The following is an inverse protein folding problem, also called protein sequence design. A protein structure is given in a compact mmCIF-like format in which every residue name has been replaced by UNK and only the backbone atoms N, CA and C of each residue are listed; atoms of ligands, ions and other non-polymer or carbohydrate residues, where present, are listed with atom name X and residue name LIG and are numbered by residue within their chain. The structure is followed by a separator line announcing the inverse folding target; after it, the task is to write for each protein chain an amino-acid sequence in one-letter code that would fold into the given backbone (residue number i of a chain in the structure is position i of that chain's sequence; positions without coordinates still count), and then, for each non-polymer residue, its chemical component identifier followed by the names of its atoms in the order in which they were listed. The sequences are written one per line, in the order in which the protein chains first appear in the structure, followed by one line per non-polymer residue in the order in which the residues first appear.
data_IF_665103320191
#
_entry.id   IF_665103320191
#
_cell.length_a   1.000
_cell.length_b   1.000
_cell.length_c   1.000
_cell.angle_alpha   90.00
_cell.angle_beta   90.00
_cell.angle_gamma   90.00
#
_symmetry.space_group_name_H-M   'P 1'
#
loop_
_entity.id
_entity.type
_entity.pdbx_description
1 polymer ?
#
# COMPACT_ATOMS: atom_id res chain seq x y z
N UNK A 1 -3.27 -32.34 -0.88
CA UNK A 1 -2.48 -31.43 -2.19
C UNK A 1 -1.50 -31.58 -2.05
N UNK A 2 -0.35 -31.95 -3.18
CA UNK A 2 1.12 -32.14 -3.17
C UNK A 2 1.56 -30.91 -3.26
N UNK A 3 2.87 -30.69 -2.60
CA UNK A 3 3.62 -29.22 -2.92
C UNK A 3 3.63 -28.27 -4.10
N UNK A 4 4.00 -29.00 -5.15
CA UNK A 4 4.16 -28.55 -6.63
C UNK A 4 3.16 -28.09 -6.76
N UNK A 5 1.74 -28.80 -6.48
CA UNK A 5 0.58 -27.95 -6.91
C UNK A 5 0.32 -26.82 -6.30
N UNK A 6 0.52 -27.00 -4.84
CA UNK A 6 0.68 -25.94 -3.74
C UNK A 6 1.36 -24.41 -4.39
N UNK A 7 2.70 -24.56 -4.44
CA UNK A 7 3.62 -24.24 -5.07
C UNK A 7 2.94 -23.11 -6.26
N UNK A 8 1.92 -23.92 -7.63
CA UNK A 8 1.44 -23.54 -8.57
C UNK A 8 0.28 -22.89 -8.54
N UNK A 9 -0.62 -23.30 -7.59
CA UNK A 9 -1.87 -22.51 -7.15
C UNK A 9 -1.03 -21.02 -6.44
N UNK A 10 -0.41 -20.76 -5.47
CA UNK A 10 0.24 -20.09 -5.09
C UNK A 10 0.21 -18.73 -6.17
N UNK A 11 1.14 -19.40 -7.27
CA UNK A 11 1.78 -18.41 -8.39
C UNK A 11 0.36 -17.69 -8.98
N UNK A 12 -0.61 -18.75 -9.51
CA UNK A 12 -1.79 -18.27 -10.38
C UNK A 12 -2.50 -17.42 -9.29
N UNK A 13 -2.65 -17.73 -8.15
CA UNK A 13 -3.43 -16.61 -7.27
C UNK A 13 -2.57 -15.33 -6.79
N UNK A 14 -1.52 -15.00 -6.88
CA UNK A 14 -0.53 -13.88 -6.67
C UNK A 14 -0.33 -13.43 -8.28
N UNK A 15 -0.41 -14.26 -9.53
CA UNK A 15 -0.92 -13.27 -10.50
C UNK A 15 -1.99 -12.69 -10.65
N UNK A 16 -3.28 -13.50 -10.69
CA UNK A 16 -4.47 -13.04 -10.61
C UNK A 16 -4.74 -11.76 -9.60
N UNK A 17 -4.02 -12.01 -8.52
CA UNK A 17 -4.04 -10.38 -7.41
C UNK A 17 -3.58 -9.37 -8.30
N UNK A 18 -2.15 -9.85 -8.75
CA UNK A 18 -1.48 -8.22 -9.61
C UNK A 18 -2.08 -8.05 -10.97
N UNK A 19 -2.85 -8.43 -11.41
CA UNK A 19 -3.56 -8.13 -12.85
C UNK A 19 -4.54 -7.20 -11.98
N UNK A 20 -5.81 -7.60 -11.25
CA UNK A 20 -6.76 -7.32 -10.68
C UNK A 20 -6.00 -5.88 -9.90
N UNK A 21 -4.91 -5.97 -9.19
CA UNK A 21 -4.27 -4.81 -9.02
C UNK A 21 -4.00 -3.61 -9.99
N UNK A 22 -3.23 -3.84 -10.91
CA UNK A 22 -2.91 -2.91 -12.44
C UNK A 22 -4.03 -2.70 -12.80
N UNK A 23 -5.31 -3.27 -13.20
CA UNK A 23 -6.72 -3.24 -13.36
C UNK A 23 -7.14 -1.98 -12.66
N UNK A 24 -7.39 -2.20 -11.42
CA UNK A 24 -7.80 -0.98 -10.82
C UNK A 24 -6.65 0.43 -10.28
N UNK A 25 -5.57 0.14 -10.76
CA UNK A 25 -4.61 1.37 -11.13
C UNK A 25 -5.08 2.36 -12.21
N UNK A 26 -5.17 1.30 -13.42
CA UNK A 26 -5.90 2.43 -14.70
C UNK A 26 -7.25 2.47 -14.27
N UNK A 27 -8.38 2.01 -14.01
CA UNK A 27 -9.70 2.44 -13.66
C UNK A 27 -9.90 3.83 -12.59
N UNK A 28 -8.66 3.62 -11.94
CA UNK A 28 -8.61 4.61 -11.10
C UNK A 28 -7.67 5.79 -11.18
N UNK A 29 -7.27 6.48 -12.65
CA UNK A 29 -6.71 7.00 -13.06
C UNK A 29 -7.48 8.27 -13.51
N UNK A 30 -8.54 8.61 -12.84
CA UNK A 30 -9.58 9.88 -13.03
C UNK A 30 -8.76 11.04 -11.77
N UNK A 31 -8.53 12.16 -12.23
CA UNK A 31 -7.90 13.01 -11.22
C UNK A 31 -8.89 13.33 -10.23
N UNK A 32 -9.02 13.12 -8.75
CA UNK A 32 -9.84 13.43 -7.83
C UNK A 32 -9.62 14.71 -6.93
N UNK A 33 -10.02 15.91 -7.07
CA UNK A 33 -9.69 16.47 -5.68
C UNK A 33 -9.73 16.27 -4.67
N UNK A 34 -8.67 16.59 -3.56
CA UNK A 34 -8.18 15.85 -2.32
C UNK A 34 -7.94 17.14 -1.60
N UNK A 35 -8.57 17.53 -0.39
CA UNK A 35 -8.51 18.36 0.12
C UNK A 35 -7.38 18.34 1.40
N UNK A 36 -6.43 19.09 1.37
CA UNK A 36 -5.51 19.11 2.57
C UNK A 36 -5.86 20.10 3.76
N UNK A 37 -6.84 20.48 4.33
CA UNK A 37 -7.41 21.97 5.07
C UNK A 37 -6.85 22.84 4.50
N UNK A 38 -5.84 23.21 3.97
CA UNK A 38 -5.48 24.42 3.63
C UNK A 38 -5.36 24.72 1.67
N UNK A 39 -5.18 23.58 1.35
CA UNK A 39 -4.54 23.24 0.18
C UNK A 39 -5.30 22.60 -0.61
N UNK A 40 -5.34 22.55 -1.88
CA UNK A 40 -6.63 21.70 -2.49
C UNK A 40 -5.57 20.66 -3.94
N UNK A 41 -5.52 19.66 -4.26
CA UNK A 41 -4.74 18.89 -4.93
C UNK A 41 -5.55 18.44 -6.16
N UNK A 42 -5.48 18.16 -7.25
CA UNK A 42 -6.02 17.17 -8.42
C UNK A 42 -5.00 16.20 -8.39
N UNK A 43 -5.53 14.94 -7.73
CA UNK A 43 -4.24 13.55 -8.34
C UNK A 43 -5.25 12.25 -8.41
N UNK A 44 -5.15 11.59 -9.33
CA UNK A 44 -5.30 10.21 -8.86
C UNK A 44 -5.44 9.39 -8.13
N UNK A 45 -6.65 8.59 -7.57
CA UNK A 45 -6.70 8.18 -5.78
C UNK A 45 -5.46 7.43 -5.60
N UNK A 46 -4.92 6.96 -6.65
CA UNK A 46 -4.19 5.60 -6.21
C UNK A 46 -2.73 6.20 -5.87
N UNK A 47 -2.06 7.07 -6.89
CA UNK A 47 -1.22 7.74 -6.08
C UNK A 47 -1.13 8.65 -5.00
N UNK A 48 -2.19 9.05 -4.11
CA UNK A 48 -2.60 9.17 -2.81
C UNK A 48 -2.58 9.02 -1.79
N UNK A 49 -2.90 7.22 -2.24
CA UNK A 49 -3.04 6.14 -1.33
C UNK A 49 -1.36 5.91 -0.75
N UNK A 50 -0.94 5.33 -2.17
CA UNK A 50 0.55 4.86 -1.84
C UNK A 50 0.92 5.97 -1.26
N UNK A 51 1.28 7.22 -1.17
CA UNK A 51 2.03 8.12 -1.05
C UNK A 51 1.72 7.94 0.73
N UNK A 52 0.25 7.96 0.94
CA UNK A 52 -0.10 7.65 2.82
C UNK A 52 0.85 6.86 3.02
N UNK A 53 0.16 6.04 2.58
CA UNK A 53 0.63 3.99 3.18
C UNK A 53 2.52 4.31 3.45
N UNK A 54 3.38 4.91 2.68
CA UNK A 54 4.25 5.12 2.78
C UNK A 54 4.67 6.02 3.93
N UNK A 55 3.98 7.13 4.03
CA UNK A 55 4.38 8.39 5.08
C UNK A 55 3.78 7.65 6.30
N UNK A 56 2.82 6.90 6.18
CA UNK A 56 2.31 6.07 7.86
C UNK A 56 3.68 5.13 8.29
N UNK A 57 3.71 4.49 7.60
CA UNK A 57 5.51 3.07 7.24
C UNK A 57 6.61 4.19 7.58
N UNK A 58 7.13 5.21 7.00
CA UNK A 58 8.09 6.02 7.75
C UNK A 58 7.92 6.80 9.13
N UNK A 59 6.37 7.48 10.10
CA UNK A 59 5.96 7.75 10.81
C UNK A 59 5.99 6.79 11.91
N UNK A 60 5.57 5.60 11.41
CA UNK A 60 5.53 4.64 12.66
C UNK A 60 6.82 4.19 12.58
N UNK A 61 7.43 3.90 11.58
CA UNK A 61 9.31 3.29 11.80
C UNK A 61 10.02 4.41 12.43
N UNK A 62 9.29 6.20 12.55
CA UNK A 62 10.42 7.00 13.22
C UNK A 62 9.73 7.21 15.00
N UNK A 63 8.19 6.66 14.71
CA UNK A 63 8.08 6.86 16.42
C UNK A 63 7.97 5.56 16.86
N UNK A 64 8.30 4.53 16.43
CA UNK A 64 8.79 3.28 16.96
C UNK A 64 9.97 2.80 17.28
N UNK A 65 11.06 3.80 17.41
CA UNK A 65 12.32 3.95 18.13
C UNK A 65 12.71 3.89 18.81
N UNK A 66 11.83 5.55 19.66
CA UNK A 66 11.83 5.78 20.69
C UNK A 66 11.33 4.47 22.13
N UNK A 67 10.22 3.17 21.81
CA UNK A 67 9.92 2.41 22.20
C UNK A 67 10.76 1.08 22.47
N UNK A 68 12.31 1.23 21.71
CA UNK A 68 12.94 0.26 21.45
C UNK A 68 14.43 0.14 22.68
N UNK A 69 13.91 1.68 23.73
CA UNK A 69 15.02 2.34 24.94
C UNK A 69 14.20 1.97 25.72
N UNK A 70 12.97 1.10 25.86
CA UNK A 70 12.45 1.18 27.10
C UNK A 70 12.01 -0.42 27.75
N UNK A 71 12.53 -1.62 26.68
CA UNK A 71 12.71 -3.26 27.46
C UNK A 71 14.06 -3.84 27.38
N UNK A 72 14.65 -3.10 28.93
CA UNK A 72 15.17 -3.78 29.37
C UNK A 72 15.67 -3.76 30.72
N UNK A 73 14.95 -4.26 31.87
CA UNK A 73 14.84 -4.31 33.00
C UNK A 73 13.25 -4.87 33.63
#
# INVERSE_FOLDING_TARGET
MNDAKKKQLNIIIGSVITLLAVIFVVLNTNPVAINFGFFKVKLPLIIVLVVMVIVGILLGWFLGQGNQFKKKN
#
